data_IF_033997566839
#
_entry.id   IF_033997566839
#
_cell.length_a   1.000
_cell.length_b   1.000
_cell.length_c   1.000
_cell.angle_alpha   90.00
_cell.angle_beta   90.00
_cell.angle_gamma   90.00
#
_symmetry.space_group_name_H-M   'P 1'
#
loop_
_entity.id
_entity.type
_entity.pdbx_description
1 polymer ?
#
# COMPACT_ATOMS: atom_id res chain seq x y z
N UNK A 1 7.90 -19.96 -10.79
CA UNK A 1 7.26 -19.00 -10.13
C UNK A 1 8.17 -17.93 -9.57
N UNK A 2 8.02 -16.46 -10.21
CA UNK A 2 8.71 -15.46 -9.07
C UNK A 2 8.60 -15.49 -7.73
N UNK A 3 9.79 -15.14 -7.02
CA UNK A 3 8.92 -15.34 -5.50
C UNK A 3 8.48 -14.04 -5.00
N UNK A 4 8.84 -12.61 -6.14
CA UNK A 4 8.10 -11.57 -5.31
C UNK A 4 7.15 -11.49 -6.52
N UNK A 5 5.91 -11.46 -6.09
CA UNK A 5 4.70 -11.02 -7.56
C UNK A 5 3.76 -10.08 -6.65
N UNK A 6 3.01 -8.92 -7.20
CA UNK A 6 2.38 -8.06 -6.98
C UNK A 6 0.95 -8.48 -6.51
N UNK A 7 0.23 -8.05 -6.27
CA UNK A 7 -1.08 -8.19 -5.76
C UNK A 7 -1.95 -7.34 -6.93
N UNK A 8 -1.08 -6.46 -6.86
CA UNK A 8 -2.00 -5.47 -7.41
C UNK A 8 -1.31 -4.95 -8.82
N UNK A 9 -1.46 -4.79 -9.58
CA UNK A 9 -0.73 -4.47 -10.78
C UNK A 9 -1.09 -3.15 -11.54
N UNK A 10 -0.16 -2.61 -12.08
CA UNK A 10 0.42 -0.94 -12.21
C UNK A 10 -1.37 -1.03 -13.12
N UNK A 11 -1.64 0.31 -12.83
CA UNK A 11 -3.40 0.25 -13.61
C UNK A 11 -4.21 -0.03 -12.95
N UNK A 12 -4.05 -0.41 -11.47
CA UNK A 12 -5.01 -1.48 -10.74
C UNK A 12 -5.89 -0.43 -10.26
N UNK A 13 -7.04 -0.45 -9.16
CA UNK A 13 -7.43 0.61 -8.48
C UNK A 13 -7.80 -0.03 -7.30
N UNK A 14 -7.34 0.72 -6.36
CA UNK A 14 -6.74 0.12 -5.27
C UNK A 14 -7.19 1.06 -3.84
N UNK A 15 -7.86 0.60 -2.51
CA UNK A 15 -8.36 1.31 -1.45
C UNK A 15 -7.10 1.17 -0.32
N UNK A 16 -6.82 2.48 -0.09
CA UNK A 16 -5.77 2.32 1.20
C UNK A 16 -6.07 2.31 2.48
N UNK A 17 -5.57 1.65 3.72
CA UNK A 17 -6.20 1.00 4.51
C UNK A 17 -6.83 2.69 5.73
N UNK A 18 -7.29 1.95 6.19
CA UNK A 18 -8.43 3.14 7.34
C UNK A 18 -7.08 3.65 8.55
N UNK A 19 -7.37 4.68 8.81
CA UNK A 19 -6.36 4.96 9.63
C UNK A 19 -6.03 4.44 10.75
N UNK A 20 -6.91 3.59 11.61
CA UNK A 20 -6.43 2.52 12.47
C UNK A 20 -5.07 1.50 12.23
N UNK A 21 -5.40 0.89 10.97
CA UNK A 21 -4.37 0.43 10.66
C UNK A 21 -3.36 1.04 9.83
N UNK A 22 -3.04 1.73 9.67
CA UNK A 22 -2.36 2.89 8.97
C UNK A 22 -1.51 3.30 10.27
N UNK A 23 -1.66 3.62 11.21
CA UNK A 23 -1.01 3.92 12.60
C UNK A 23 -0.83 2.57 13.21
N UNK A 24 -1.12 1.89 12.95
CA UNK A 24 -0.51 0.54 13.74
C UNK A 24 0.37 0.37 13.13
N UNK A 25 0.27 -0.21 11.11
CA UNK A 25 1.73 -0.58 10.55
C UNK A 25 2.54 0.78 11.10
N UNK A 26 2.43 2.06 11.26
CA UNK A 26 3.42 3.07 11.00
C UNK A 26 4.34 3.12 12.81
N UNK A 27 3.27 2.82 13.42
CA UNK A 27 3.97 2.05 15.01
C UNK A 27 4.83 0.32 15.26
N UNK A 28 4.68 0.02 14.27
CA UNK A 28 5.18 -1.05 14.53
C UNK A 28 5.80 -1.49 13.10
N UNK A 29 6.46 -1.07 11.90
CA UNK A 29 7.00 -1.16 11.23
C UNK A 29 8.54 -0.52 11.26
N UNK A 30 9.13 -1.07 11.68
CA UNK A 30 10.46 -0.66 12.37
C UNK A 30 11.80 -0.76 10.87
N UNK A 31 11.68 -1.11 9.70
CA UNK A 31 12.18 -1.46 8.65
C UNK A 31 12.82 -0.23 7.31
N UNK A 32 12.54 -0.91 6.14
CA UNK A 32 12.97 -0.11 5.21
C UNK A 32 11.54 0.89 5.31
N UNK A 33 11.72 1.68 4.61
CA UNK A 33 10.26 2.58 3.68
C UNK A 33 9.76 2.91 4.65
N UNK A 34 9.93 3.73 6.03
CA UNK A 34 8.65 3.49 6.93
C UNK A 34 7.22 4.30 6.52
N UNK A 35 6.29 3.92 7.29
CA UNK A 35 5.27 5.08 6.55
C UNK A 35 4.86 6.91 7.75
N UNK A 36 5.45 7.79 6.37
CA UNK A 36 5.27 9.20 6.90
C UNK A 36 3.95 9.21 7.45
N UNK A 37 3.93 10.20 8.26
CA UNK A 37 3.37 10.97 9.11
C UNK A 37 2.04 12.07 8.04
N UNK A 38 2.28 11.88 6.60
CA UNK A 38 1.74 12.79 5.62
C UNK A 38 1.01 11.67 5.13
N UNK A 39 1.29 10.62 5.01
CA UNK A 39 0.29 9.17 4.46
C UNK A 39 -0.60 9.15 5.37
N UNK A 40 -0.74 9.13 6.42
CA UNK A 40 -2.18 9.04 7.04
C UNK A 40 -3.23 9.66 6.66
N UNK A 41 -2.88 10.93 5.88
CA UNK A 41 -4.20 12.05 5.20
C UNK A 41 -4.82 10.94 4.17
N UNK A 42 -4.30 10.34 4.02
CA UNK A 42 -5.17 9.09 2.68
C UNK A 42 -5.70 7.82 3.24
N UNK A 43 -6.04 8.30 4.46
CA UNK A 43 -6.38 6.66 4.97
C UNK A 43 -8.03 6.91 3.88
N UNK A 44 -8.14 5.37 4.01
CA UNK A 44 -9.38 4.92 2.99
C UNK A 44 -9.67 5.37 1.60
N UNK A 45 -8.51 6.22 1.39
CA UNK A 45 -8.90 6.61 -0.14
C UNK A 45 -8.54 5.94 -1.56
N UNK A 46 -9.42 6.15 -2.06
CA UNK A 46 -8.98 4.97 -3.42
C UNK A 46 -7.66 5.41 -4.55
N UNK A 47 -6.89 4.76 -4.57
CA UNK A 47 -5.47 5.38 -5.54
C UNK A 47 -5.79 4.47 -7.04
N UNK A 48 -5.02 4.98 -8.09
CA UNK A 48 -4.59 3.79 -8.56
C UNK A 48 -2.71 3.41 -8.88
N UNK A 49 -2.78 2.25 -8.90
CA UNK A 49 -1.15 2.03 -8.71
C UNK A 49 -0.39 2.67 -10.00
N UNK A 50 0.70 3.12 -9.68
CA UNK A 50 1.47 3.81 -10.78
C UNK A 50 2.73 2.95 -10.95
N UNK A 51 3.45 2.60 -9.98
CA UNK A 51 4.27 1.49 -10.28
C UNK A 51 4.19 0.54 -9.17
N UNK A 52 5.13 -0.39 -9.43
CA UNK A 52 5.43 -1.79 -8.23
C UNK A 52 6.75 -1.90 -7.92
N UNK A 53 7.08 -1.51 -6.87
CA UNK A 53 8.68 -2.27 -6.73
C UNK A 53 8.77 -3.20 -5.84
N UNK A 54 9.93 -3.64 -5.89
CA UNK A 54 10.53 -4.77 -4.94
C UNK A 54 11.51 -4.81 -4.14
N UNK A 55 11.55 -4.91 -2.77
CA UNK A 55 12.61 -4.93 -2.15
C UNK A 55 12.80 -6.39 -1.67
N UNK A 56 14.29 -6.88 -1.26
CA UNK A 56 14.96 -8.06 -1.44
C UNK A 56 14.33 -7.97 0.33
N UNK A 57 13.89 -9.63 -0.21
CA UNK A 57 13.18 -9.86 1.45
C UNK A 57 11.61 -10.48 1.19
N UNK A 58 11.56 -9.87 0.07
CA UNK A 58 9.82 -10.22 -0.52
C UNK A 58 8.77 -9.10 -0.24
N UNK A 59 8.91 -8.22 0.40
CA UNK A 59 8.30 -7.21 0.10
C UNK A 59 7.96 -6.44 -0.92
N UNK A 60 6.88 -6.19 -1.59
CA UNK A 60 6.17 -5.47 -2.57
C UNK A 60 5.64 -3.94 -2.41
N UNK A 61 6.39 -2.82 -2.67
CA UNK A 61 5.82 -1.39 -2.37
C UNK A 61 5.56 -1.13 -4.11
N UNK A 62 5.17 -0.01 -3.45
CA UNK A 62 3.53 0.69 -4.68
C UNK A 62 3.95 2.10 -4.41
N UNK A 63 3.87 2.69 -5.88
CA UNK A 63 3.25 4.31 -5.66
C UNK A 63 2.11 4.34 -6.33
N UNK A 64 1.85 5.03 -5.87
CA UNK A 64 -0.03 5.65 -6.41
C UNK A 64 -0.11 6.84 -6.59
N UNK A 65 -0.83 7.38 -7.65
CA UNK A 65 -1.48 8.29 -8.19
C UNK A 65 -2.52 8.63 -7.65
N UNK A 66 -1.96 10.05 -6.80
CA UNK A 66 -2.78 10.67 -5.77
C UNK A 66 -2.35 10.66 -4.88
N UNK A 67 -1.66 9.66 -3.97
CA UNK A 67 -1.27 9.66 -2.75
C UNK A 67 0.11 9.31 -2.86
N UNK A 68 1.02 10.38 -2.84
CA UNK A 68 2.45 10.42 -2.73
C UNK A 68 2.71 9.59 -1.87
N UNK A 69 4.62 9.09 -2.30
CA UNK A 69 5.35 8.33 -1.20
C UNK A 69 4.96 6.95 -1.82
N UNK A 70 5.87 6.15 -0.76
CA UNK A 70 5.94 4.09 -1.13
C UNK A 70 5.03 3.76 0.31
N UNK A 71 4.15 2.99 -0.82
CA UNK A 71 3.21 2.06 0.29
C UNK A 71 3.35 0.75 -0.32
N UNK A 72 3.17 0.38 1.71
CA UNK A 72 3.48 -1.32 1.48
C UNK A 72 2.21 -1.89 0.74
N UNK A 73 2.41 -3.35 0.67
CA UNK A 73 1.41 -4.06 0.28
C UNK A 73 0.12 -4.24 0.75
N UNK A 74 0.60 -4.35 2.77
CA UNK A 74 -0.15 -4.62 3.64
C UNK A 74 -1.00 -3.45 3.76
N UNK A 75 -0.68 -1.92 3.72
CA UNK A 75 -1.39 -0.78 3.38
C UNK A 75 -2.60 -0.89 2.48
N UNK A 76 -2.73 -1.31 1.48
CA UNK A 76 -3.53 -1.66 0.54
C UNK A 76 -4.47 -2.88 0.89
N UNK A 77 -5.31 -2.37 -0.15
CA UNK A 77 -6.58 -3.67 -0.39
C UNK A 77 -7.35 -2.58 -1.59
N UNK A 78 -7.78 -4.38 -2.72
CA UNK A 78 -8.66 -4.06 -3.61
C UNK A 78 -9.86 -3.58 -3.27
N UNK A 79 -9.88 -2.55 -4.52
CA UNK A 79 -11.93 -1.81 -4.35
C UNK A 79 -12.84 -3.39 -4.28
N UNK A 80 -12.82 -3.76 -4.80
CA UNK A 80 -13.57 -5.06 -4.83
C UNK A 80 -13.55 -5.74 -3.17
N UNK A 81 -12.35 -6.31 -2.96
CA UNK A 81 -12.33 -6.89 -1.70
C UNK A 81 -12.75 -5.99 -0.38
N UNK A 82 -12.34 -4.70 -0.59
CA UNK A 82 -13.31 -3.28 0.39
C UNK A 82 -14.74 -4.07 0.57
N UNK A 83 -15.32 -4.20 -0.59
CA UNK A 83 -16.93 -4.33 -0.69
C UNK A 83 -17.23 -5.77 -0.90
N UNK A 84 -16.40 -6.34 -0.40
CA UNK A 84 -16.87 -7.57 -0.35
C UNK A 84 -17.92 -8.22 0.66
N UNK A 85 -18.32 -7.10 1.59
CA UNK A 85 -18.28 -8.03 3.04
C UNK A 85 -19.97 -7.72 3.08
#
# INVERSE_FOLDING_TARGET
MPPYQELYAVGTQVRIADLPALEQFRTSWRFHHPLGIEQLAFAGKSAIVLDVGYYHGGDVLYQLIGAPGIWHEQCLGGENAARAV
#
